data_IF_085824245275
#
_entry.id   IF_085824245275
#
_cell.length_a   1.000
_cell.length_b   1.000
_cell.length_c   1.000
_cell.angle_alpha   90.00
_cell.angle_beta   90.00
_cell.angle_gamma   90.00
#
_symmetry.space_group_name_H-M   'P 1'
#
loop_
_entity.id
_entity.type
_entity.pdbx_description
1 polymer ?
#
# COMPACT_ATOMS: atom_id res chain seq x y z
N UNK A 1 28.77 16.78 -27.73
CA UNK A 1 28.74 17.18 -26.58
C UNK A 1 28.08 16.30 -25.03
N UNK A 2 29.26 15.86 -24.37
CA UNK A 2 28.51 15.01 -23.32
C UNK A 2 27.97 15.69 -22.00
N UNK A 3 26.89 15.68 -22.13
CA UNK A 3 26.01 15.94 -21.01
C UNK A 3 27.01 14.48 -19.97
N UNK A 4 27.89 15.86 -18.50
CA UNK A 4 27.66 14.96 -17.50
C UNK A 4 26.72 14.23 -16.91
N UNK A 5 26.73 12.98 -16.54
CA UNK A 5 26.09 11.77 -15.62
C UNK A 5 25.54 11.98 -14.73
N UNK A 6 25.98 13.27 -14.21
CA UNK A 6 25.17 13.94 -13.06
C UNK A 6 23.58 14.43 -13.47
N UNK A 7 24.21 15.13 -14.14
CA UNK A 7 22.94 16.23 -15.30
C UNK A 7 21.85 15.05 -15.94
N UNK A 8 22.35 13.87 -16.59
CA UNK A 8 21.27 13.08 -16.33
C UNK A 8 20.85 12.02 -15.58
N UNK A 9 21.50 11.95 -14.39
CA UNK A 9 21.00 11.45 -13.48
C UNK A 9 19.14 12.34 -12.76
N UNK A 10 20.13 13.54 -12.39
CA UNK A 10 18.83 14.37 -12.45
C UNK A 10 18.43 14.19 -13.07
N UNK A 11 17.88 14.38 -14.59
CA UNK A 11 16.86 14.30 -15.54
C UNK A 11 16.07 13.11 -15.34
N UNK A 12 17.03 11.98 -14.96
CA UNK A 12 16.35 11.01 -15.43
C UNK A 12 15.42 10.88 -13.90
N UNK A 13 16.06 11.00 -12.58
CA UNK A 13 15.01 11.49 -11.63
C UNK A 13 13.90 12.16 -11.35
N UNK A 14 13.86 13.51 -12.17
CA UNK A 14 12.82 14.72 -12.68
C UNK A 14 11.66 13.92 -13.09
N UNK A 15 11.90 13.04 -13.98
CA UNK A 15 11.41 12.66 -14.89
C UNK A 15 10.23 11.86 -13.99
N UNK A 16 11.43 10.34 -13.69
CA UNK A 16 10.68 9.67 -12.59
C UNK A 16 9.82 10.43 -11.70
N UNK A 17 10.03 11.11 -10.66
CA UNK A 17 8.99 12.13 -9.75
C UNK A 17 7.72 12.80 -11.05
N UNK A 18 7.89 13.25 -11.82
CA UNK A 18 7.20 13.71 -12.72
C UNK A 18 6.18 12.66 -13.38
N UNK A 19 6.44 11.48 -13.46
CA UNK A 19 5.79 10.18 -14.05
C UNK A 19 4.72 9.87 -12.93
N UNK A 20 5.19 9.77 -11.50
CA UNK A 20 4.67 9.16 -10.18
C UNK A 20 3.57 10.62 -10.18
N UNK A 21 3.68 11.67 -9.89
CA UNK A 21 3.04 12.72 -9.32
C UNK A 21 2.02 12.25 -10.65
N UNK A 22 2.11 12.24 -11.93
CA UNK A 22 0.73 12.57 -12.89
C UNK A 22 0.16 11.26 -13.29
N UNK A 23 -0.05 9.43 -11.89
CA UNK A 23 -0.57 9.30 -11.66
C UNK A 23 -1.45 8.84 -10.74
N UNK A 24 -2.95 9.07 -11.01
CA UNK A 24 -3.92 9.24 -9.84
C UNK A 24 -3.78 8.03 -8.74
N UNK A 25 -3.02 6.97 -9.21
CA UNK A 25 -3.28 5.52 -9.02
C UNK A 25 -2.00 5.46 -7.72
N UNK A 26 -1.05 5.91 -8.03
CA UNK A 26 0.58 6.50 -7.23
C UNK A 26 0.06 7.52 -6.24
N UNK A 27 -0.60 8.74 -6.47
CA UNK A 27 -1.01 9.73 -5.34
C UNK A 27 -1.57 9.10 -4.54
N UNK A 28 -3.04 8.33 -5.10
CA UNK A 28 -3.89 7.34 -3.91
C UNK A 28 -3.20 6.79 -3.05
N UNK A 29 -2.58 5.69 -3.82
CA UNK A 29 -1.51 4.66 -2.61
C UNK A 29 -0.51 5.68 -1.67
N UNK A 30 0.26 6.13 -2.12
CA UNK A 30 1.07 6.93 -1.41
C UNK A 30 0.63 8.12 -0.29
N UNK A 31 -0.88 8.77 -0.74
CA UNK A 31 -1.57 9.48 -0.05
C UNK A 31 -2.43 7.99 1.35
N UNK A 32 -2.85 7.19 1.10
CA UNK A 32 -3.28 6.10 2.39
C UNK A 32 -1.83 5.86 3.11
N UNK A 33 -0.92 5.35 2.47
CA UNK A 33 0.25 4.92 2.99
C UNK A 33 1.03 6.27 4.33
N UNK A 34 0.92 7.14 3.74
CA UNK A 34 0.90 9.05 4.82
C UNK A 34 -0.25 8.66 5.79
N UNK A 35 -1.24 8.52 5.39
CA UNK A 35 -2.75 8.42 6.44
C UNK A 35 -2.19 7.41 7.33
N UNK A 36 -1.97 5.81 6.83
CA UNK A 36 -1.31 5.33 7.59
C UNK A 36 -0.41 5.52 9.24
N UNK A 37 0.87 5.71 8.36
CA UNK A 37 1.66 6.52 9.22
C UNK A 37 1.78 7.46 10.31
N UNK A 38 0.13 8.68 9.98
CA UNK A 38 -0.38 9.28 11.17
C UNK A 38 -1.36 8.95 11.83
N UNK A 39 -1.97 7.88 11.55
CA UNK A 39 -3.31 7.70 12.52
C UNK A 39 -3.55 5.90 12.35
N UNK A 40 -2.42 5.80 13.71
CA UNK A 40 -2.11 4.41 13.97
C UNK A 40 -3.40 3.98 14.37
N UNK A 41 -4.72 3.77 14.92
CA UNK A 41 -5.54 3.48 15.18
C UNK A 41 -6.40 2.93 14.23
N UNK A 42 -6.47 3.52 13.03
CA UNK A 42 -7.15 2.90 11.50
C UNK A 42 -5.81 2.92 10.49
N UNK A 43 -4.33 2.18 11.19
CA UNK A 43 -3.24 2.17 10.35
C UNK A 43 -3.96 0.76 8.85
N UNK A 44 -4.19 -0.06 9.42
CA UNK A 44 -4.81 -1.38 9.37
C UNK A 44 -5.68 -0.87 8.11
N UNK A 45 -6.83 0.04 8.18
CA UNK A 45 -7.90 0.19 7.39
C UNK A 45 -7.09 1.06 5.82
N UNK A 46 -5.64 1.89 5.78
CA UNK A 46 -5.40 2.47 4.99
C UNK A 46 -4.83 1.53 4.28
N UNK A 47 -4.19 0.59 5.29
CA UNK A 47 -3.24 -0.10 4.41
C UNK A 47 -3.85 -0.96 3.95
N UNK A 48 -5.21 -1.50 3.84
CA UNK A 48 -5.92 -2.29 2.83
C UNK A 48 -6.72 -1.07 1.73
N UNK A 49 -7.13 -0.04 2.17
CA UNK A 49 -7.45 1.19 0.50
C UNK A 49 -6.30 0.59 -0.19
N UNK A 50 -4.69 0.79 0.26
CA UNK A 50 -3.86 0.84 -0.97
C UNK A 50 -4.03 -0.78 -1.52
N UNK A 51 -4.40 -1.73 -1.38
CA UNK A 51 -4.75 -3.07 -1.72
C UNK A 51 -5.87 -2.77 -2.78
N UNK A 52 -7.43 -2.35 -2.20
CA UNK A 52 -8.37 -2.22 -3.15
C UNK A 52 -8.14 -1.09 -4.24
N UNK A 53 -7.22 0.21 -4.31
CA UNK A 53 -7.04 0.58 -5.42
C UNK A 53 -6.14 -0.26 -6.23
N UNK A 54 -5.22 -0.87 -6.27
CA UNK A 54 -4.50 -1.67 -6.86
C UNK A 54 -5.50 -2.59 -7.38
N UNK A 55 -6.39 -3.08 -6.90
CA UNK A 55 -7.51 -4.13 -6.92
C UNK A 55 -8.24 -3.44 -8.45
N UNK A 56 -8.94 -2.45 -7.98
CA UNK A 56 -9.67 -1.72 -8.89
C UNK A 56 -8.48 -0.85 -10.35
N UNK A 57 -7.43 -0.89 -10.16
CA UNK A 57 -6.23 -0.39 -10.64
C UNK A 57 -6.41 -1.95 -12.04
N UNK A 58 -6.30 -2.84 -11.35
CA UNK A 58 -5.82 -4.06 -12.85
C UNK A 58 -6.85 -4.70 -12.63
N UNK A 59 -8.31 -4.67 -12.32
CA UNK A 59 -9.73 -5.09 -13.01
C UNK A 59 -10.04 -6.31 -11.73
N UNK A 60 -9.16 -6.26 -10.64
CA UNK A 60 -9.49 -7.62 -9.75
C UNK A 60 -8.19 -7.67 -8.68
N UNK A 61 -8.66 -8.54 -7.62
CA UNK A 61 -7.60 -9.17 -6.73
C UNK A 61 -6.54 -9.85 -7.78
N UNK A 62 -7.30 -11.14 -8.39
CA UNK A 62 -6.00 -11.88 -9.15
C UNK A 62 -5.20 -11.52 -9.81
N UNK A 63 -5.91 -10.62 -10.67
CA UNK A 63 -4.59 -9.79 -11.66
C UNK A 63 -3.97 -9.13 -10.98
N UNK A 64 -4.68 -8.03 -10.03
CA UNK A 64 -3.76 -7.28 -9.84
C UNK A 64 -2.11 -8.12 -8.60
N UNK A 65 -2.60 -9.40 -8.07
CA UNK A 65 -1.64 -10.05 -7.13
C UNK A 65 -0.56 -10.72 -8.15
N UNK A 66 -1.04 -11.34 -9.69
CA UNK A 66 -0.40 -11.87 -10.62
C UNK A 66 0.54 -10.72 -11.00
N UNK A 67 0.08 -9.35 -11.36
CA UNK A 67 1.10 -8.14 -11.91
C UNK A 67 1.98 -7.86 -10.94
N UNK A 68 1.60 -7.72 -9.25
CA UNK A 68 2.35 -7.11 -8.45
C UNK A 68 3.49 -8.35 -7.98
N UNK A 69 3.17 -9.50 -8.06
CA UNK A 69 3.83 -10.80 -7.19
C UNK A 69 3.70 -10.99 -6.08
N UNK A 70 3.19 -10.03 -4.97
CA UNK A 70 3.68 -9.91 -3.87
C UNK A 70 2.16 -10.16 -2.87
N UNK A 71 2.55 -11.70 -3.32
CA UNK A 71 1.03 -12.54 -2.94
C UNK A 71 0.52 -12.76 -1.62
N UNK A 72 2.04 -12.96 -0.78
CA UNK A 72 2.26 -13.52 0.91
C UNK A 72 1.91 -11.70 1.48
N UNK A 73 2.60 -10.85 1.39
CA UNK A 73 2.26 -9.64 1.70
C UNK A 73 0.54 -9.24 1.10
N UNK A 74 0.24 -9.73 0.47
CA UNK A 74 -1.10 -9.20 0.30
C UNK A 74 -2.11 -9.81 1.12
N UNK A 75 -2.17 -10.72 0.95
CA UNK A 75 -3.06 -12.01 1.77
C UNK A 75 -2.45 -11.63 3.38
N UNK A 76 -1.14 -11.40 3.80
CA UNK A 76 -1.26 -10.78 5.49
C UNK A 76 -2.22 -9.96 5.85
N UNK A 77 -2.09 -8.70 4.40
CA UNK A 77 -3.12 -7.77 4.70
C UNK A 77 -4.41 -7.18 5.01
N UNK A 78 -4.48 -8.70 3.41
CA UNK A 78 -5.90 -8.85 3.38
C UNK A 78 -6.64 -9.34 5.31
N UNK A 79 -6.21 -10.51 5.63
CA UNK A 79 -6.83 -11.44 6.44
C UNK A 79 -6.11 -10.49 7.86
N UNK A 80 -5.19 -9.48 8.32
CA UNK A 80 -5.18 -8.41 9.16
C UNK A 80 -5.95 -7.32 9.27
N UNK A 81 -6.26 -6.86 8.18
CA UNK A 81 -7.34 -5.62 8.15
C UNK A 81 -8.81 -6.13 7.92
N UNK A 82 -8.93 -7.61 7.67
CA UNK A 82 -10.78 -7.48 7.63
C UNK A 82 -10.77 -8.06 9.32
N UNK A 83 -10.12 -8.47 9.86
CA UNK A 83 -10.23 -8.74 11.06
C UNK A 83 -10.20 -7.37 11.93
N UNK A 84 -9.53 -6.86 11.63
CA UNK A 84 -9.92 -5.03 12.51
C UNK A 84 -11.06 -4.60 11.84
N UNK A 85 -11.35 -4.91 10.52
CA UNK A 85 -12.50 -3.94 9.69
C UNK A 85 -13.93 -4.42 10.35
N UNK A 86 -13.74 -5.65 10.57
CA UNK A 86 -15.06 -6.35 11.64
C UNK A 86 -15.65 -5.97 12.76
N UNK A 87 -14.18 -5.06 13.67
CA UNK A 87 -14.40 -4.45 14.64
C UNK A 87 -15.13 -2.96 14.13
N UNK A 88 -14.86 -2.40 13.52
CA UNK A 88 -15.34 -0.84 13.54
C UNK A 88 -16.40 -1.01 12.68
N UNK A 89 -17.13 -2.19 12.38
CA UNK A 89 -18.44 -2.24 11.01
C UNK A 89 -19.35 -2.26 12.00
N UNK A 90 -18.81 -3.50 13.20
CA UNK A 90 -20.04 -3.79 14.09
C UNK A 90 -19.45 -4.04 15.15
N UNK A 91 -20.34 -3.11 16.11
CA UNK A 91 -19.39 -2.60 17.48
C UNK A 91 -19.62 -3.90 18.34
N UNK A 92 -18.16 -4.43 18.64
CA UNK A 92 -18.32 -5.52 19.61
C UNK A 92 -19.84 -5.82 20.31
N UNK A 93 -20.04 -7.49 20.20
CA UNK A 93 -21.26 -7.38 21.43
C UNK A 93 -20.77 -7.04 22.82
N UNK A 94 -21.45 -6.34 23.84
CA UNK A 94 -20.63 -6.74 25.42
C UNK A 94 -20.43 -7.77 25.75
N UNK A 95 -19.04 -8.17 25.82
CA UNK A 95 -17.93 -9.41 25.98
C UNK A 95 -17.49 -9.96 25.02
N UNK A 96 -17.57 -9.43 23.55
CA UNK A 96 -16.80 -10.28 22.44
C UNK A 96 -15.56 -9.86 22.59
N UNK A 97 -14.31 -10.48 22.81
CA UNK A 97 -13.10 -10.48 22.49
C UNK A 97 -12.45 -9.80 21.46
N UNK A 98 -12.76 -8.46 21.37
CA UNK A 98 -11.72 -7.43 20.48
C UNK A 98 -10.08 -8.01 20.27
N UNK A 99 -9.76 -8.66 19.42
CA UNK A 99 -8.63 -8.75 18.68
C UNK A 99 -7.70 -7.75 18.55
N UNK A 100 -7.04 -7.10 19.92
CA UNK A 100 -5.85 -7.08 19.79
C UNK A 100 -5.07 -7.41 18.84
N UNK A 101 -4.20 -6.34 18.01
CA UNK A 101 -3.07 -6.93 16.99
C UNK A 101 -1.68 -7.17 17.89
N UNK A 102 -0.82 -7.48 17.36
CA UNK A 102 0.44 -7.79 18.40
C UNK A 102 1.32 -6.11 17.04
N UNK A 103 1.97 -5.21 17.66
CA UNK A 103 3.01 -4.33 16.95
C UNK A 103 3.78 -5.02 15.92
N UNK A 104 4.00 -6.53 16.08
CA UNK A 104 4.30 -7.05 14.91
C UNK A 104 3.69 -7.52 13.67
N UNK A 105 2.27 -8.08 14.26
CA UNK A 105 1.59 -8.29 12.81
C UNK A 105 1.59 -6.47 12.12
N UNK A 106 1.10 -5.32 12.93
CA UNK A 106 0.99 -4.47 12.27
C UNK A 106 2.24 -4.26 11.48
N UNK A 107 3.70 -3.94 11.86
CA UNK A 107 4.62 -3.70 11.46
C UNK A 107 5.18 -4.76 10.19
N UNK A 108 4.92 -5.91 9.70
CA UNK A 108 5.04 -6.89 9.10
C UNK A 108 3.87 -6.31 7.90
N UNK A 109 2.90 -5.65 7.86
CA UNK A 109 1.50 -5.06 7.31
C UNK A 109 2.52 -4.07 6.28
N UNK A 110 2.82 -2.81 7.47
CA UNK A 110 3.87 -2.05 6.79
C UNK A 110 5.19 -2.39 6.01
N UNK A 111 5.43 -3.29 6.15
CA UNK A 111 6.44 -3.49 5.67
C UNK A 111 6.41 -4.17 4.09
N UNK A 112 4.82 -5.46 4.23
CA UNK A 112 4.32 -5.91 3.33
C UNK A 112 4.05 -4.99 2.08
N UNK A 113 2.91 -3.66 2.86
CA UNK A 113 2.72 -2.66 1.42
C UNK A 113 3.81 -1.94 1.02
N UNK A 114 5.08 -1.37 2.02
CA UNK A 114 6.06 -0.67 1.49
C UNK A 114 7.06 -1.62 0.20
N UNK A 115 6.67 -3.10 0.52
CA UNK A 115 6.91 -3.78 -0.87
C UNK A 115 6.46 -3.87 -2.38
N UNK A 116 4.53 -3.97 -2.26
CA UNK A 116 4.06 -3.81 -2.59
C UNK A 116 3.77 -2.16 -3.24
N UNK A 117 3.74 -1.21 -2.58
CA UNK A 117 4.19 0.07 -3.73
C UNK A 117 5.39 0.18 -4.44
N UNK A 118 5.84 -0.03 -3.98
CA UNK A 118 7.85 -0.22 -4.41
C UNK A 118 7.66 -0.87 -5.84
N UNK A 119 7.00 -2.46 -5.97
CA UNK A 119 6.57 -3.11 -7.10
C UNK A 119 5.48 -2.36 -8.32
N UNK A 120 4.90 -1.67 -7.73
CA UNK A 120 3.84 -1.13 -8.53
C UNK A 120 4.56 0.15 -9.17
N UNK A 121 5.17 1.32 -8.05
CA UNK A 121 5.91 2.57 -8.81
C UNK A 121 6.68 1.87 -9.81
N UNK A 122 7.40 0.94 -9.69
CA UNK A 122 8.36 -0.02 -10.80
C UNK A 122 7.66 -0.09 -12.22
N UNK A 123 6.26 -0.51 -12.18
CA UNK A 123 5.31 -0.95 -13.01
C UNK A 123 5.23 0.65 -14.19
N UNK A 124 5.55 1.86 -13.47
CA UNK A 124 5.08 3.03 -14.17
C UNK A 124 6.48 3.24 -14.79
N UNK A 125 7.36 2.47 -15.22
CA UNK A 125 9.00 2.93 -15.90
C UNK A 125 9.39 1.48 -16.84
#
# INVERSE_FOLDING_TARGET
KFEPAKEKLATATRIKIQTIESDDTANLVLKYHDNALKQDDVALFYLYKIIEVLEKKYGGEKEAKDIIGCNTEWNLIGKVANASYADIRHAPKPGEKIKEWSSEDIKACFEGVVKIIQVYLKTLF
#
